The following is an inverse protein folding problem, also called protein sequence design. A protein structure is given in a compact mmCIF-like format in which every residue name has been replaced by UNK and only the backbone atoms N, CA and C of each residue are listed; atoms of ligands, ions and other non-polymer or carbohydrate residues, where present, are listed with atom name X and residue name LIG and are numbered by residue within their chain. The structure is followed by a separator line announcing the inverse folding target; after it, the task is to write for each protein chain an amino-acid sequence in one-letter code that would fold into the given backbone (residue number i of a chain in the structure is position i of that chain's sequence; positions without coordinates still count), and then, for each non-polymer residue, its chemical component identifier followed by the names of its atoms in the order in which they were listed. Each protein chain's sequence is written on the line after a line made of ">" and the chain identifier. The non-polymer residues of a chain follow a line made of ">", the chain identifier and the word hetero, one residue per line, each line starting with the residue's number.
data_IF_005286637357
#
_entry.id   IF_005286637357
#
_cell.length_a   1.000
_cell.length_b   1.000
_cell.length_c   1.000
_cell.angle_alpha   90.00
_cell.angle_beta   90.00
_cell.angle_gamma   90.00
#
_symmetry.space_group_name_H-M   'P 1'
#
loop_
_entity.id
_entity.type
_entity.pdbx_description
1 polymer ?
#
# COMPACT_ATOMS: atom_id res chain seq x y z
N UNK A 1 -18.98 11.38 -8.53
CA UNK A 1 -18.03 12.40 -7.66
C UNK A 1 -17.21 11.16 -7.67
N UNK A 2 -15.62 12.23 -7.93
CA UNK A 2 -14.91 11.16 -7.70
C UNK A 2 -14.27 10.62 -6.48
N UNK A 3 -13.44 9.01 -6.29
CA UNK A 3 -13.29 8.66 -5.19
C UNK A 3 -12.13 7.46 -5.45
N UNK A 4 -11.52 7.64 -4.21
CA UNK A 4 -10.53 6.36 -3.60
C UNK A 4 -11.14 4.98 -2.90
N UNK A 5 -10.80 4.10 -3.66
CA UNK A 5 -10.82 3.10 -3.12
C UNK A 5 -10.00 2.02 -2.39
N UNK A 6 -10.21 1.84 -1.33
CA UNK A 6 -9.31 1.45 0.09
C UNK A 6 -9.62 -0.31 0.41
N UNK A 7 -8.89 -0.80 -0.35
CA UNK A 7 -9.18 -2.38 -0.11
C UNK A 7 -8.12 -3.24 1.04
N UNK A 8 -9.22 -3.30 2.18
CA UNK A 8 -9.15 -3.96 3.49
C UNK A 8 -8.46 -5.40 3.10
N UNK A 9 -7.17 -5.33 3.88
CA UNK A 9 -6.50 -6.55 4.15
C UNK A 9 -6.44 -7.19 5.25
N UNK A 10 -7.52 -6.36 5.96
CA UNK A 10 -7.29 -7.17 7.95
C UNK A 10 -6.51 -6.28 8.70
N UNK A 11 -5.86 -4.73 8.06
CA UNK A 11 -5.00 -4.10 9.04
C UNK A 11 -6.09 -3.18 10.11
N UNK A 12 -5.27 -3.40 11.21
CA UNK A 12 -6.00 -2.69 12.15
C UNK A 12 -6.20 -0.87 11.82
N UNK A 13 -5.19 -0.51 10.78
CA UNK A 13 -4.99 1.25 10.68
C UNK A 13 -6.16 1.07 9.25
N UNK A 14 -6.54 0.58 8.71
CA UNK A 14 -7.35 0.59 7.68
C UNK A 14 -8.38 1.78 8.13
N UNK A 15 -9.01 1.86 8.63
CA UNK A 15 -9.60 3.26 9.20
C UNK A 15 -9.30 3.93 9.40
N UNK A 16 -8.25 4.79 9.58
CA UNK A 16 -7.34 5.16 9.67
C UNK A 16 -6.98 6.07 8.74
N UNK A 17 -6.46 5.53 7.72
CA UNK A 17 -6.05 5.31 6.27
C UNK A 17 -7.47 6.13 5.63
N UNK A 18 -8.60 5.61 5.99
CA UNK A 18 -9.64 6.39 5.14
C UNK A 18 -10.20 7.56 5.51
N UNK A 19 -9.74 7.96 7.16
CA UNK A 19 -9.81 9.18 8.16
C UNK A 19 -8.82 10.23 7.52
N UNK A 20 -7.61 9.59 7.03
CA UNK A 20 -6.17 10.60 6.40
C UNK A 20 -7.11 10.95 4.64
N UNK A 21 -7.71 10.17 4.27
CA UNK A 21 -8.17 10.75 2.84
C UNK A 21 -9.27 11.73 2.83
N UNK A 22 -10.08 11.38 4.03
CA UNK A 22 -11.38 12.12 3.75
C UNK A 22 -10.90 13.69 4.78
N UNK A 23 -9.99 13.87 5.52
CA UNK A 23 -8.90 14.97 5.89
C UNK A 23 -8.80 15.92 4.56
N UNK A 24 -8.77 15.37 3.52
CA UNK A 24 -8.13 15.90 2.96
C UNK A 24 -8.81 16.36 1.54
N UNK A 25 -10.55 16.17 2.27
CA UNK A 25 -11.75 16.18 1.35
C UNK A 25 -11.68 15.14 -0.03
N UNK A 26 -10.87 14.40 0.11
CA UNK A 26 -11.44 13.43 -0.78
C UNK A 26 -11.84 12.14 -0.22
N UNK A 27 -13.33 11.92 -1.45
CA UNK A 27 -14.22 10.76 -0.91
C UNK A 27 -13.48 9.60 -1.27
N UNK A 28 -14.01 8.95 -0.17
CA UNK A 28 -12.82 6.98 -0.09
C UNK A 28 -14.09 6.31 0.37
N UNK A 29 -13.71 5.05 -0.26
CA UNK A 29 -14.68 3.74 0.44
C UNK A 29 -13.82 2.58 0.88
N UNK A 30 -14.16 2.41 2.06
CA UNK A 30 -13.38 1.22 2.25
C UNK A 30 -13.92 -0.18 2.17
N UNK A 31 -13.22 -0.98 1.02
CA UNK A 31 -13.84 -2.14 0.78
C UNK A 31 -13.00 -3.77 1.23
N UNK A 32 -14.16 -4.76 1.08
CA UNK A 32 -13.12 -5.78 1.56
C UNK A 32 -11.69 -6.01 0.61
N UNK A 33 -10.88 -6.99 0.41
CA UNK A 33 -9.77 -7.01 -0.23
C UNK A 33 -10.59 -7.42 -1.21
N UNK A 34 -11.09 -8.39 -1.42
CA UNK A 34 -11.54 -9.22 -2.99
C UNK A 34 -13.45 -8.87 -3.66
N UNK A 35 -13.57 -7.17 -3.17
CA UNK A 35 -14.32 -6.61 -3.09
C UNK A 35 -14.48 -5.59 -4.35
N UNK A 36 -13.33 -5.62 -4.59
CA UNK A 36 -12.98 -3.78 -5.62
C UNK A 36 -14.43 -3.81 -6.70
N UNK A 37 -14.80 -2.78 -6.53
CA UNK A 37 -15.84 -2.31 -7.74
C UNK A 37 -15.24 -1.50 -8.90
N UNK A 38 -15.14 -2.99 -9.66
CA UNK A 38 -14.66 -2.80 -11.34
C UNK A 38 -15.77 -1.58 -12.34
N UNK A 39 -16.26 -2.42 -12.15
CA UNK A 39 -17.28 -1.26 -13.10
C UNK A 39 -18.00 0.12 -12.67
N UNK A 40 -17.48 0.61 -11.84
CA UNK A 40 -17.53 2.11 -11.02
C UNK A 40 -16.75 3.16 -11.92
N UNK A 41 -17.21 4.30 -12.53
CA UNK A 41 -16.55 4.94 -13.14
C UNK A 41 -15.78 6.25 -12.59
N UNK A 42 -16.40 6.57 -11.69
CA UNK A 42 -15.76 7.38 -10.53
C UNK A 42 -14.37 7.06 -9.44
N UNK A 43 -13.98 5.79 -9.55
CA UNK A 43 -12.55 5.45 -9.02
C UNK A 43 -11.41 6.07 -9.87
N UNK A 44 -10.72 6.81 -9.01
CA UNK A 44 -9.81 7.40 -9.15
C UNK A 44 -8.22 6.82 -9.03
N UNK A 45 -8.35 6.11 -8.19
CA UNK A 45 -7.02 5.74 -7.28
C UNK A 45 -7.25 4.34 -6.40
N UNK A 46 -6.58 3.86 -5.89
CA UNK A 46 -6.50 2.51 -5.12
C UNK A 46 -5.44 2.61 -4.26
N UNK A 47 -5.73 2.47 -2.50
CA UNK A 47 -4.88 1.87 -1.40
C UNK A 47 -5.29 0.77 -1.31
N UNK A 48 -3.91 0.51 -0.70
CA UNK A 48 -4.17 -1.12 -0.98
C UNK A 48 -3.46 -1.30 0.84
N UNK A 49 -4.16 -1.65 1.97
CA UNK A 49 -4.02 -1.70 3.03
C UNK A 49 -2.87 -2.86 3.63
N UNK A 50 -2.03 -2.61 4.90
CA UNK A 50 -1.47 -4.14 5.72
C UNK A 50 -2.40 -4.97 5.79
N UNK A 51 -1.46 -5.99 6.42
CA UNK A 51 -2.10 -6.90 7.22
C UNK A 51 -1.72 -7.37 7.81
N UNK A 52 -2.20 -8.44 9.12
CA UNK A 52 -1.39 -9.05 9.99
C UNK A 52 -0.97 -10.71 9.51
N UNK A 53 -0.75 -10.76 8.13
CA UNK A 53 -0.10 -11.82 7.32
C UNK A 53 1.06 -11.20 6.40
N UNK A 54 1.92 -12.32 6.57
CA UNK A 54 3.05 -12.08 5.38
C UNK A 54 2.40 -12.94 3.97
N UNK A 55 2.83 -12.19 3.10
CA UNK A 55 2.54 -12.34 1.41
C UNK A 55 2.72 -14.27 1.11
N UNK A 56 3.87 -14.50 2.35
CA UNK A 56 4.04 -16.48 2.52
C UNK A 56 3.33 -17.05 3.17
N UNK A 57 2.26 -16.49 3.88
CA UNK A 57 1.04 -17.40 4.84
C UNK A 57 -0.23 -17.67 3.83
N UNK A 58 -0.33 -19.44 4.26
CA UNK A 58 -1.46 -19.61 3.48
C UNK A 58 -2.48 -19.08 4.07
N UNK A 59 -2.86 -18.56 4.70
CA UNK A 59 -3.76 -17.66 5.39
C UNK A 59 -4.02 -16.22 4.76
N UNK A 60 -2.93 -15.89 4.09
CA UNK A 60 -2.86 -14.35 3.66
C UNK A 60 -3.84 -14.02 2.17
N UNK A 61 -5.05 -13.16 2.88
CA UNK A 61 -5.82 -12.38 2.10
C UNK A 61 -5.02 -11.95 0.30
N UNK A 62 -5.46 -12.50 -0.98
CA UNK A 62 -5.07 -12.68 -2.33
C UNK A 62 -5.95 -12.23 -2.96
N UNK A 63 -5.95 -11.33 -4.32
CA UNK A 63 -6.60 -10.42 -4.99
C UNK A 63 -5.67 -10.78 -5.98
N UNK A 64 -6.71 -10.96 -7.15
CA UNK A 64 -5.67 -10.57 -8.50
C UNK A 64 -5.83 -9.17 -9.09
N UNK A 65 -4.93 -8.01 -8.94
CA UNK A 65 -4.62 -6.80 -9.00
C UNK A 65 -4.36 -6.46 -10.75
N UNK A 66 -4.64 -7.49 -11.50
CA UNK A 66 -4.13 -7.30 -13.22
C UNK A 66 -4.85 -6.07 -13.78
N UNK A 67 -6.34 -6.10 -13.18
CA UNK A 67 -7.70 -5.44 -13.86
C UNK A 67 -7.74 -4.04 -13.52
N UNK A 68 -6.57 -3.75 -12.61
CA UNK A 68 -6.39 -2.37 -11.69
C UNK A 68 -5.19 -1.66 -12.00
N UNK A 69 -4.00 -2.87 -12.35
CA UNK A 69 -2.83 -2.26 -12.17
C UNK A 69 -2.93 -1.76 -13.73
N UNK A 70 -2.21 -0.69 -13.85
CA UNK A 70 -1.50 -0.10 -15.36
C UNK A 70 -2.99 0.87 -16.08
N UNK A 71 -4.34 0.60 -14.90
CA UNK A 71 -5.53 1.12 -15.23
C UNK A 71 -5.64 2.51 -14.50
N UNK A 72 -5.11 2.44 -13.09
CA UNK A 72 -5.36 2.99 -12.21
C UNK A 72 -3.99 3.12 -11.25
N UNK A 73 -3.79 4.33 -10.70
CA UNK A 73 -2.73 4.77 -9.52
C UNK A 73 -3.11 3.80 -8.17
N UNK A 74 -1.87 3.17 -8.21
CA UNK A 74 -2.34 2.33 -6.90
C UNK A 74 -1.07 2.75 -5.81
N UNK A 75 -1.83 2.46 -4.48
CA UNK A 75 -0.74 3.09 -3.31
C UNK A 75 -0.54 1.72 -2.50
N UNK A 76 0.53 1.22 -2.25
CA UNK A 76 0.69 -0.02 -1.37
C UNK A 76 1.32 0.68 -0.39
N UNK A 77 0.57 -0.09 1.13
CA UNK A 77 0.98 0.15 2.16
C UNK A 77 1.31 -1.06 3.32
N UNK A 78 2.66 -1.33 3.55
CA UNK A 78 2.86 -2.78 4.25
C UNK A 78 2.87 -3.59 4.11
N UNK A 79 1.90 -4.62 3.97
CA UNK A 79 1.07 -5.80 3.11
C UNK A 79 0.76 -5.59 1.98
N UNK A 80 -0.29 -4.20 1.42
CA UNK A 80 -0.06 -3.84 0.57
C UNK A 80 1.20 -3.83 -0.56
N UNK A 81 1.75 -2.66 -0.31
CA UNK A 81 3.51 -2.78 -1.03
C UNK A 81 3.86 -4.18 -0.94
N UNK A 82 4.21 -4.70 -0.38
CA UNK A 82 5.19 -6.30 -0.08
C UNK A 82 4.45 -7.29 -0.76
N UNK A 83 2.93 -7.06 -0.99
CA UNK A 83 1.94 -8.09 -2.13
C UNK A 83 2.15 -7.27 -3.38
N UNK A 84 1.96 -6.39 -3.82
CA UNK A 84 2.64 -5.97 -5.20
C UNK A 84 3.61 -6.04 -5.45
N UNK A 85 4.74 -6.19 -4.84
CA UNK A 85 5.56 -6.58 -5.29
C UNK A 85 5.96 -7.78 -5.30
N UNK A 86 5.77 -9.06 -4.80
CA UNK A 86 5.80 -10.25 -4.46
C UNK A 86 4.66 -10.75 -5.97
N UNK A 87 3.89 -10.28 -6.11
CA UNK A 87 2.83 -10.86 -7.34
C UNK A 87 3.23 -9.94 -8.40
N UNK A 88 3.93 -9.51 -8.62
CA UNK A 88 4.63 -8.80 -10.32
C UNK A 88 5.83 -8.49 -10.32
N UNK A 89 6.63 -9.64 -9.88
CA UNK A 89 7.85 -9.65 -10.52
C UNK A 89 9.25 -9.18 -9.55
N UNK A 90 8.69 -8.69 -8.73
CA UNK A 90 10.01 -8.13 -7.66
C UNK A 90 10.21 -9.09 -6.27
N UNK A 91 10.90 -8.48 -5.62
CA UNK A 91 11.18 -9.63 -4.56
C UNK A 91 10.99 -9.14 -2.72
N UNK A 92 10.77 -9.56 -2.48
CA UNK A 92 9.74 -9.56 -0.75
C UNK A 92 10.90 -10.69 0.21
N UNK A 93 11.65 -10.24 0.65
CA UNK A 93 12.30 -10.80 1.87
C UNK A 93 11.55 -11.35 3.17
N UNK A 94 11.35 -13.01 3.53
CA UNK A 94 10.47 -13.58 4.90
C UNK A 94 11.62 -12.31 6.17
N UNK A 95 11.09 -11.93 7.38
CA UNK A 95 11.62 -10.96 8.11
C UNK A 95 12.39 -12.19 9.11
N UNK A 96 13.80 -11.80 8.62
CA UNK A 96 14.73 -12.07 9.72
C UNK A 96 15.00 -11.29 10.90
N UNK A 97 14.67 -9.83 11.19
CA UNK A 97 14.46 -8.98 11.66
C UNK A 97 13.00 -8.18 11.48
N UNK A 98 12.14 -8.39 12.48
CA UNK A 98 11.07 -7.38 12.95
C UNK A 98 11.58 -5.77 13.06
N UNK A 99 10.78 -4.86 12.11
CA UNK A 99 11.18 -3.20 12.18
C UNK A 99 10.01 -2.62 13.01
N UNK A 100 10.07 -2.54 14.19
CA UNK A 100 8.83 -1.83 14.72
C UNK A 100 9.51 0.04 15.35
N UNK A 101 8.72 0.77 15.26
CA UNK A 101 9.03 2.30 16.10
C UNK A 101 9.11 3.22 14.78
N UNK A 102 10.70 3.91 15.57
CA UNK A 102 10.91 5.07 14.81
C UNK A 102 11.72 4.52 13.64
N UNK A 103 12.32 5.23 12.54
CA UNK A 103 13.35 5.24 11.25
C UNK A 103 13.53 6.60 11.28
N UNK A 104 14.27 7.08 10.07
CA UNK A 104 14.46 7.94 9.86
C UNK A 104 14.74 7.64 7.71
N UNK A 105 14.19 8.16 7.15
CA UNK A 105 14.15 8.06 5.73
C UNK A 105 15.69 8.28 5.19
N UNK A 106 16.27 7.60 4.81
CA UNK A 106 17.81 7.65 4.23
C UNK A 106 18.00 8.24 2.67
N UNK A 107 17.33 7.73 1.67
CA UNK A 107 16.84 8.05 0.72
C UNK A 107 15.26 7.79 0.01
N UNK A 108 15.20 8.72 -0.96
CA UNK A 108 14.04 8.65 -1.75
C UNK A 108 13.97 9.68 -2.77
N UNK A 109 12.88 9.45 -3.44
CA UNK A 109 13.17 10.06 -5.24
C UNK A 109 12.29 11.51 -4.75
N UNK A 110 12.75 12.71 -4.77
CA UNK A 110 12.62 14.15 -4.29
C UNK A 110 11.27 14.31 -5.48
N UNK A 111 11.51 13.78 -6.72
CA UNK A 111 10.37 14.28 -7.82
C UNK A 111 8.52 13.19 -7.40
N UNK A 112 8.89 12.50 -6.53
CA UNK A 112 7.94 11.44 -6.65
C UNK A 112 6.57 12.72 -5.88
N UNK A 113 5.39 12.79 -6.25
CA UNK A 113 4.45 14.00 -5.89
C UNK A 113 3.97 13.33 -4.37
N UNK A 114 4.17 11.98 -4.17
CA UNK A 114 3.66 11.42 -2.75
C UNK A 114 4.71 11.63 -1.52
N UNK A 115 5.72 12.16 -2.09
CA UNK A 115 7.02 12.53 -0.95
C UNK A 115 7.53 14.10 -1.03
N UNK A 116 6.56 14.94 -1.53
CA UNK A 116 7.08 16.43 -1.59
C UNK A 116 6.93 16.94 -0.31
N UNK A 117 7.91 17.93 -0.22
CA UNK A 117 7.85 18.31 0.98
C UNK A 117 8.41 18.02 2.10
N UNK A 118 8.77 16.52 2.04
CA UNK A 118 9.66 15.84 2.93
C UNK A 118 11.35 15.95 2.89
N UNK A 119 12.15 16.04 3.37
CA UNK A 119 13.36 16.34 4.06
C UNK A 119 14.14 15.12 4.12
N UNK A 120 15.73 14.91 3.37
CA UNK A 120 16.04 13.54 3.96
C UNK A 120 16.49 13.93 5.37
N UNK A 121 16.12 12.53 5.91
CA UNK A 121 16.17 12.10 7.17
C UNK A 121 14.85 12.34 8.21
N UNK A 122 13.78 12.41 7.21
CA UNK A 122 12.82 12.49 7.96
C UNK A 122 11.89 11.22 8.66
N UNK A 123 11.87 11.31 10.04
CA UNK A 123 11.25 10.52 11.02
C UNK A 123 10.13 9.97 10.26
N UNK A 124 10.18 8.99 10.46
CA UNK A 124 8.65 8.00 10.36
C UNK A 124 8.50 7.00 10.92
N UNK A 125 7.66 5.99 11.20
CA UNK A 125 7.48 5.20 12.23
C UNK A 125 7.24 3.90 11.30
N UNK A 126 7.99 2.43 11.77
CA UNK A 126 7.93 1.49 10.92
C UNK A 126 7.45 0.39 11.72
N UNK A 127 6.74 -0.28 11.24
CA UNK A 127 5.71 -1.76 11.74
C UNK A 127 5.56 -2.88 10.55
N UNK A 128 6.64 -3.95 10.23
CA UNK A 128 6.88 -4.78 9.32
C UNK A 128 7.78 -5.93 9.67
N UNK A 129 7.30 -6.94 8.92
CA UNK A 129 8.32 -8.25 9.60
C UNK A 129 8.95 -8.35 8.05
N UNK A 130 8.45 -8.28 7.05
CA UNK A 130 9.07 -8.64 5.74
C UNK A 130 9.78 -7.71 5.23
N UNK A 131 10.64 -7.75 4.44
CA UNK A 131 11.34 -6.36 3.51
C UNK A 131 11.15 -6.77 1.80
N UNK A 132 10.51 -5.47 1.11
CA UNK A 132 11.26 -5.25 -0.02
C UNK A 132 12.24 -5.39 -0.63
N UNK A 133 13.10 -6.32 -1.49
CA UNK A 133 14.19 -5.91 -1.49
C UNK A 133 14.41 -5.95 -2.89
N UNK A 134 13.26 -5.71 -4.27
CA UNK A 134 13.74 -5.68 -5.05
C UNK A 134 11.89 -4.85 -5.82
N UNK A 135 11.94 -3.91 -6.14
CA UNK A 135 10.97 -3.50 -6.71
C UNK A 135 10.00 -4.08 -8.33
N UNK A 136 9.04 -4.42 -8.20
CA UNK A 136 8.53 -4.80 -9.64
C UNK A 136 8.89 -3.22 -10.41
N UNK A 137 9.12 -4.21 -11.91
CA UNK A 137 8.63 -2.79 -12.88
C UNK A 137 8.06 -1.98 -12.68
N UNK A 138 8.07 -0.83 -13.35
CA UNK A 138 6.95 0.29 -13.14
C UNK A 138 6.42 0.78 -11.61
N UNK A 139 7.16 0.09 -10.78
CA UNK A 139 6.86 0.38 -9.34
C UNK A 139 8.06 1.58 -8.81
N UNK A 140 7.43 2.59 -7.89
CA UNK A 140 8.72 3.44 -6.94
C UNK A 140 7.98 3.71 -6.16
#
# INVERSE_FOLDING_TARGET
>A
MEKIIILDFGSQTTQLIGRRVRELDMFCEIVPYNKFPHDDPDVIGVILSGSPFSVYDEKAFKVDLSAIRGRLPILGICYGAQYMAYTNGGSVDPAGSREYGRANLSSFEHDNPLLQGLSDNTQVWMSHGDTITQLPQNCR
#
